data_IF_338886914506
#
_entry.id   IF_338886914506
#
_cell.length_a   1.000
_cell.length_b   1.000
_cell.length_c   1.000
_cell.angle_alpha   90.00
_cell.angle_beta   90.00
_cell.angle_gamma   90.00
#
_symmetry.space_group_name_H-M   'P 1'
#
loop_
_entity.id
_entity.type
_entity.pdbx_description
1 polymer ?
#
# COMPACT_ATOMS: atom_id res chain seq x y z
N UNK A 1 -24.29 11.49 -2.50
CA UNK A 1 -23.05 11.79 -2.21
C UNK A 1 -22.09 10.62 -2.12
N UNK A 2 -20.90 10.50 -2.99
CA UNK A 2 -19.94 9.31 -3.17
C UNK A 2 -19.10 9.06 -2.11
N UNK A 3 -18.60 8.37 -1.11
CA UNK A 3 -17.77 7.95 -0.18
C UNK A 3 -15.97 8.06 -1.40
N UNK A 4 -15.31 9.10 -0.80
CA UNK A 4 -14.05 8.97 -1.47
C UNK A 4 -12.95 7.69 -0.79
N UNK A 5 -12.52 7.24 -1.04
CA UNK A 5 -11.29 6.22 -0.57
C UNK A 5 -9.87 6.56 -1.62
N UNK A 6 -8.98 7.44 -0.67
CA UNK A 6 -7.55 7.45 -1.67
C UNK A 6 -6.99 6.31 -1.78
N UNK A 7 -7.08 5.80 -0.51
CA UNK A 7 -6.45 4.10 -0.80
C UNK A 7 -6.67 3.31 -1.71
N UNK A 8 -8.00 3.44 -1.81
CA UNK A 8 -8.29 2.18 -3.00
C UNK A 8 -8.18 3.04 -4.53
N UNK A 9 -7.92 4.24 -4.30
CA UNK A 9 -7.50 5.23 -5.75
C UNK A 9 -5.67 4.67 -5.69
N UNK A 10 -5.39 4.93 -4.82
CA UNK A 10 -3.61 4.66 -4.85
C UNK A 10 -4.11 3.58 -5.27
N UNK A 11 -4.53 2.39 -5.12
CA UNK A 11 -4.24 0.96 -5.15
C UNK A 11 -4.42 0.80 -7.12
N UNK A 12 -5.52 1.16 -7.21
CA UNK A 12 -5.95 1.18 -8.18
C UNK A 12 -4.90 1.60 -9.54
N UNK A 13 -4.48 2.83 -8.81
CA UNK A 13 -3.31 3.54 -9.95
C UNK A 13 -2.41 3.02 -9.98
N UNK A 14 -1.83 1.98 -9.05
CA UNK A 14 -0.63 1.29 -8.92
C UNK A 14 -1.03 -0.18 -9.52
N UNK A 15 -1.97 -0.55 -9.85
CA UNK A 15 -2.55 -2.02 -10.08
C UNK A 15 -2.92 -1.86 -11.94
N UNK A 16 -3.32 -0.39 -12.24
CA UNK A 16 -3.16 -0.48 -14.09
C UNK A 16 -1.65 0.05 -14.16
N UNK A 17 -1.14 1.30 -13.60
CA UNK A 17 0.28 1.07 -14.20
C UNK A 17 1.25 -0.26 -14.12
N UNK A 18 1.24 -1.19 -13.13
CA UNK A 18 2.28 -2.27 -12.76
C UNK A 18 1.79 -3.10 -14.43
N UNK A 19 0.22 -2.92 -14.27
CA UNK A 19 -0.15 -4.08 -15.41
C UNK A 19 0.22 -3.83 -17.14
N UNK A 20 0.76 -2.17 -17.25
CA UNK A 20 0.26 -1.74 -18.41
C UNK A 20 2.13 -1.94 -18.44
N UNK A 21 3.09 -1.52 -17.35
CA UNK A 21 4.92 -1.45 -17.02
C UNK A 21 5.34 -0.29 -17.63
N UNK A 22 4.05 1.00 -17.00
CA UNK A 22 4.68 1.88 -16.39
C UNK A 22 6.15 1.88 -15.89
N UNK A 23 6.72 3.14 -15.61
CA UNK A 23 7.97 3.07 -14.54
C UNK A 23 7.70 3.31 -13.31
N UNK A 24 6.65 4.66 -13.20
CA UNK A 24 6.06 5.55 -12.53
C UNK A 24 4.48 5.42 -12.49
N UNK A 25 4.28 6.42 -11.93
CA UNK A 25 3.02 6.23 -11.40
C UNK A 25 2.22 7.79 -10.55
N UNK A 26 1.93 8.77 -10.68
CA UNK A 26 1.48 10.06 -10.70
C UNK A 26 0.06 9.98 -10.08
N UNK A 27 0.05 10.44 -8.48
CA UNK A 27 -0.98 10.82 -7.90
C UNK A 27 -0.95 12.12 -6.74
N UNK A 28 -2.48 12.33 -6.36
CA UNK A 28 -2.40 13.95 -5.78
C UNK A 28 -1.78 13.10 -3.86
N UNK A 29 -0.92 13.72 -3.79
CA UNK A 29 0.07 13.66 -1.85
C UNK A 29 -0.80 13.48 -0.87
N UNK A 30 -0.46 12.52 -0.54
CA UNK A 30 -0.78 12.92 1.24
C UNK A 30 -0.44 11.87 2.08
N UNK A 31 -0.13 12.30 3.34
CA UNK A 31 0.61 11.63 3.88
C UNK A 31 0.47 10.19 4.41
N UNK A 32 -0.76 9.83 4.35
CA UNK A 32 -0.71 8.18 4.50
C UNK A 32 -0.43 7.43 3.47
N UNK A 33 -0.66 8.12 1.72
CA UNK A 33 -0.22 7.68 0.66
C UNK A 33 1.23 7.63 0.94
N UNK A 34 1.83 8.36 0.93
CA UNK A 34 3.81 8.31 1.18
C UNK A 34 3.30 8.05 2.08
N UNK A 35 3.64 7.24 2.95
CA UNK A 35 3.84 6.04 4.38
C UNK A 35 3.49 4.94 3.55
N UNK A 36 2.29 4.91 2.66
CA UNK A 36 2.38 3.37 2.25
C UNK A 36 3.08 3.00 1.17
N UNK A 37 3.29 4.39 0.61
CA UNK A 37 4.81 3.81 -1.16
C UNK A 37 5.90 3.93 -0.29
N UNK A 38 6.13 4.16 1.01
CA UNK A 38 7.26 4.00 1.57
C UNK A 38 7.56 2.69 1.99
N UNK A 39 6.78 2.06 2.54
CA UNK A 39 6.13 0.89 3.56
C UNK A 39 6.61 -0.37 2.06
N UNK A 40 6.07 0.38 0.94
CA UNK A 40 5.91 -0.87 -0.50
C UNK A 40 7.48 -0.66 -0.76
N UNK A 41 8.25 -0.22 -0.52
CA UNK A 41 9.81 0.01 -0.93
C UNK A 41 10.24 -0.64 0.26
N UNK A 42 10.09 -0.01 1.44
CA UNK A 42 11.27 -1.27 2.26
C UNK A 42 10.25 -3.15 2.11
N UNK A 43 9.25 -3.04 1.80
CA UNK A 43 9.21 -4.31 1.48
C UNK A 43 9.32 -5.27 -0.29
N UNK A 44 10.31 -4.22 -0.43
CA UNK A 44 10.51 -4.32 -2.31
C UNK A 44 9.29 -5.12 -3.43
N UNK A 45 8.54 -3.88 -2.89
CA UNK A 45 7.10 -3.99 -4.01
C UNK A 45 7.41 -2.39 -5.04
N UNK A 46 8.16 -1.81 -4.58
CA UNK A 46 8.26 -0.61 -5.57
C UNK A 46 9.62 -0.29 -5.34
N UNK A 47 10.56 0.51 -6.30
CA UNK A 47 11.79 0.94 -6.10
C UNK A 47 11.75 2.49 -5.42
N UNK A 48 10.59 3.38 -4.89
CA UNK A 48 10.99 4.31 -4.73
C UNK A 48 9.74 5.13 -4.28
N UNK A 49 9.91 5.86 -3.87
CA UNK A 49 8.66 6.94 -4.26
C UNK A 49 9.34 8.59 -3.96
N UNK A 50 8.33 9.71 -4.52
CA UNK A 50 9.12 10.91 -4.37
C UNK A 50 7.64 12.01 -4.00
N UNK A 51 7.98 13.16 -3.57
CA UNK A 51 7.36 14.18 -3.48
C UNK A 51 7.07 15.32 -4.91
N UNK A 52 6.76 15.92 -5.58
CA UNK A 52 7.08 17.08 -6.33
C UNK A 52 6.01 17.35 -6.36
N UNK A 53 6.05 19.02 -6.57
CA UNK A 53 5.16 20.20 -6.70
C UNK A 53 4.25 20.18 -7.89
N UNK A 54 2.98 19.99 -7.62
CA UNK A 54 2.39 20.01 -8.60
C UNK A 54 1.41 21.78 -8.85
N UNK A 55 0.68 22.12 -10.24
CA UNK A 55 -0.13 23.28 -10.17
C UNK A 55 -0.73 23.65 -8.87
N UNK A 56 -1.64 22.70 -8.53
CA UNK A 56 -2.11 23.01 -7.11
C UNK A 56 -1.61 21.40 -6.23
N UNK A 57 -1.07 22.48 -5.03
CA UNK A 57 -0.60 21.18 -3.58
C UNK A 57 0.85 20.50 -4.44
N UNK A 58 0.45 19.36 -3.89
CA UNK A 58 1.83 18.37 -4.48
C UNK A 58 1.39 16.90 -5.28
N UNK A 59 2.15 16.46 -5.19
CA UNK A 59 1.88 15.03 -6.17
C UNK A 59 3.23 14.16 -5.60
N UNK A 60 2.79 12.70 -5.48
CA UNK A 60 3.13 11.56 -4.98
C UNK A 60 3.47 10.49 -6.09
N UNK A 61 5.24 11.10 -6.35
CA UNK A 61 5.19 10.29 -8.04
C UNK A 61 6.12 8.43 -6.97
N UNK A 62 5.81 7.47 -7.22
CA UNK A 62 5.85 6.08 -7.05
C UNK A 62 6.87 5.63 -8.17
N UNK A 63 7.69 4.66 -7.69
CA UNK A 63 8.59 4.35 -8.86
C UNK A 63 8.24 2.80 -8.62
N UNK A 64 8.06 2.44 -9.98
CA UNK A 64 7.37 1.03 -9.84
C UNK A 64 9.16 0.17 -10.26
N UNK A 65 8.91 -1.13 -9.92
CA UNK A 65 9.49 -2.37 -10.12
C UNK A 65 9.56 -3.50 -10.79
N UNK A 66 10.63 -3.59 -11.64
CA UNK A 66 10.21 -5.10 -12.53
C UNK A 66 11.68 -5.71 -12.35
N UNK A 67 11.19 -7.10 -12.10
CA UNK A 67 12.42 -7.62 -13.00
C UNK A 67 13.43 -7.56 -14.14
N UNK A 68 14.34 -8.67 -13.94
CA UNK A 68 15.54 -8.24 -15.51
C UNK A 68 14.81 -8.46 -16.43
N UNK A 69 13.98 -9.38 -16.62
CA UNK A 69 13.06 -10.30 -17.48
C UNK A 69 11.67 -9.27 -17.62
N UNK A 70 11.53 -8.40 -17.18
CA UNK A 70 10.23 -7.32 -16.72
C UNK A 70 8.82 -8.03 -16.18
N UNK A 71 9.66 -9.13 -15.65
CA UNK A 71 8.51 -9.54 -13.99
C UNK A 71 8.02 -8.26 -13.39
N UNK A 72 7.13 -8.57 -13.00
CA UNK A 72 6.01 -7.75 -12.17
C UNK A 72 6.53 -8.09 -10.78
N UNK A 73 6.89 -7.34 -9.84
CA UNK A 73 7.06 -7.44 -8.37
C UNK A 73 6.09 -7.20 -7.79
N UNK A 74 4.91 -6.83 -8.40
CA UNK A 74 3.24 -6.85 -7.49
C UNK A 74 2.78 -7.66 -8.11
N UNK A 75 2.66 -8.69 -7.84
CA UNK A 75 1.23 -9.79 -8.43
C UNK A 75 -0.36 -9.29 -8.22
N UNK A 76 -0.46 -8.79 -6.59
CA UNK A 76 -1.94 -8.38 -6.67
C UNK A 76 -2.04 -7.38 -5.45
N UNK A 77 -2.69 -6.54 -5.69
CA UNK A 77 -3.30 -5.68 -4.82
C UNK A 77 -4.23 -5.68 -4.24
N UNK A 78 -5.06 -5.38 -2.53
CA UNK A 78 -6.57 -5.97 -2.78
C UNK A 78 -6.84 -4.56 -1.35
N UNK A 79 -7.47 -4.03 -1.55
CA UNK A 79 -8.30 -2.88 -0.54
C UNK A 79 -9.02 -3.87 0.23
N UNK A 80 -8.98 -3.89 1.94
CA UNK A 80 -9.86 -4.67 2.97
C UNK A 80 -10.75 -4.00 3.38
N UNK A 81 -9.88 -3.16 4.33
CA UNK A 81 -11.11 -1.84 5.12
C UNK A 81 -11.39 -1.04 4.55
N UNK A 82 -12.76 -0.32 4.39
CA UNK A 82 -13.57 0.39 3.18
C UNK A 82 -14.22 1.49 4.07
N UNK A 83 -14.23 3.06 3.80
CA UNK A 83 -15.15 3.78 4.68
C UNK A 83 -16.58 2.89 4.59
N UNK A 84 -17.12 2.62 4.09
CA UNK A 84 -18.32 2.24 4.50
C UNK A 84 -18.33 1.13 5.30
N UNK A 85 -17.10 0.04 5.14
CA UNK A 85 -16.92 -1.47 6.24
C UNK A 85 -15.79 -1.31 6.56
N UNK A 86 -15.79 -0.75 7.52
CA UNK A 86 -13.73 -1.04 7.89
C UNK A 86 -13.61 -2.45 9.38
N UNK A 87 -12.36 -3.10 8.76
CA UNK A 87 -11.77 -4.18 9.27
C UNK A 87 -10.96 -3.90 10.09
N UNK A 88 -10.92 -4.50 11.10
CA UNK A 88 -9.90 -4.91 12.24
C UNK A 88 -9.41 -6.26 12.76
N UNK A 89 -8.22 -5.86 13.28
CA UNK A 89 -7.64 -7.34 13.70
C UNK A 89 -6.83 -6.95 14.76
N UNK A 90 -7.00 -8.21 15.60
CA UNK A 90 -6.32 -7.60 17.26
C UNK A 90 -4.98 -8.53 16.90
N UNK A 91 -3.79 -8.43 18.14
CA UNK A 91 -2.52 -8.81 17.63
C UNK A 91 -2.66 -10.46 17.14
N UNK A 92 -3.49 -10.94 18.03
CA UNK A 92 -3.65 -12.34 18.12
C UNK A 92 -4.20 -13.01 16.69
N UNK A 93 -4.67 -12.07 16.18
CA UNK A 93 -5.35 -12.58 14.90
C UNK A 93 -5.52 -11.81 13.69
N UNK A 94 -4.02 -11.71 13.48
CA UNK A 94 -3.62 -10.42 12.53
C UNK A 94 -4.15 -11.77 10.62
N UNK A 95 -4.41 -10.93 9.91
CA UNK A 95 -4.14 -11.40 8.30
C UNK A 95 -3.12 -12.41 8.02
N UNK A 96 -2.70 -13.30 7.21
CA UNK A 96 -1.65 -13.61 6.84
C UNK A 96 -1.92 -14.02 4.83
N UNK A 97 -1.16 -12.82 4.34
CA UNK A 97 -1.46 -13.28 3.42
C UNK A 97 -0.75 -14.13 2.37
N UNK A 98 -0.84 -15.23 1.41
CA UNK A 98 -0.77 -16.09 0.80
C UNK A 98 0.52 -16.95 1.87
N UNK A 99 -0.32 -17.03 3.14
CA UNK A 99 0.92 -17.66 3.86
C UNK A 99 2.02 -17.54 4.47
N UNK A 100 2.19 -15.93 4.40
CA UNK A 100 3.42 -15.18 4.59
C UNK A 100 3.89 -14.71 3.76
N UNK A 101 3.68 -15.04 2.22
CA UNK A 101 4.42 -14.59 1.27
C UNK A 101 4.29 -13.27 0.67
N UNK A 102 2.64 -12.69 1.16
CA UNK A 102 2.89 -11.74 1.01
C UNK A 102 2.41 -10.77 1.83
N UNK A 103 2.12 -9.88 2.19
CA UNK A 103 1.97 -8.46 3.17
C UNK A 103 0.59 -8.09 3.15
N UNK A 104 0.43 -8.03 4.56
CA UNK A 104 -0.65 -7.30 4.78
C UNK A 104 -0.34 -5.62 5.64
N UNK A 105 -1.16 -4.50 4.97
CA UNK A 105 -0.65 -3.37 5.48
C UNK A 105 -1.61 -2.92 7.01
N UNK A 106 -1.01 -3.09 7.98
CA UNK A 106 -1.83 -2.36 9.14
C UNK A 106 -1.48 -1.49 9.65
N UNK A 107 -2.87 -0.62 9.75
CA UNK A 107 -2.61 0.63 10.58
C UNK A 107 -3.01 0.63 12.23
N UNK A 108 -1.83 1.14 13.08
CA UNK A 108 -1.83 1.45 14.13
C UNK A 108 -1.91 2.68 15.29
N UNK A 109 -2.13 2.24 15.90
CA UNK A 109 -1.59 3.85 17.05
C UNK A 109 -0.27 3.92 16.69
N UNK A 110 0.38 3.70 16.59
CA UNK A 110 2.23 3.61 16.45
C UNK A 110 2.43 3.42 15.16
N UNK A 111 1.73 4.02 14.28
CA UNK A 111 1.31 4.20 12.28
C UNK A 111 1.50 3.01 11.47
N UNK A 112 1.78 3.08 10.24
CA UNK A 112 1.77 1.91 9.63
C UNK A 112 2.91 0.82 9.65
N UNK A 113 2.13 -0.62 9.96
CA UNK A 113 3.01 -1.69 10.16
C UNK A 113 2.46 -2.73 9.33
N UNK A 114 3.55 -3.33 9.28
CA UNK A 114 3.16 -4.93 8.13
C UNK A 114 2.55 -5.74 9.16
N UNK A 115 2.00 -7.11 9.14
CA UNK A 115 1.17 -7.95 10.01
C UNK A 115 2.08 -8.52 10.90
N UNK A 116 3.60 -9.15 9.65
CA UNK A 116 4.76 -9.52 10.96
C UNK A 116 5.48 -8.44 11.88
N UNK A 117 5.63 -7.12 11.82
CA UNK A 117 6.07 -5.88 12.40
C UNK A 117 4.82 -5.86 13.55
N UNK A 118 3.79 -5.86 12.97
CA UNK A 118 2.34 -5.62 14.21
C UNK A 118 2.73 -6.85 15.31
N UNK A 119 2.59 -8.48 14.67
CA UNK A 119 2.53 -9.47 15.68
C UNK A 119 3.82 -9.18 16.29
N UNK A 120 5.26 -9.06 16.17
CA UNK A 120 6.03 -8.83 16.73
C UNK A 120 6.14 -7.92 17.78
N UNK A 121 5.71 -6.86 17.39
CA UNK A 121 5.38 -5.66 18.61
C UNK A 121 4.17 -5.81 19.83
N UNK A 122 3.18 -6.72 19.19
CA UNK A 122 2.08 -7.44 19.98
C UNK A 122 0.98 -6.15 20.24
N UNK A 123 0.47 -5.53 19.03
CA UNK A 123 -0.12 -4.64 18.67
C UNK A 123 -1.25 -4.96 17.38
N UNK A 124 -2.36 -4.70 17.43
CA UNK A 124 -3.51 -4.72 16.22
C UNK A 124 -3.95 -3.61 15.46
N UNK A 125 -4.86 -3.54 14.44
CA UNK A 125 -5.00 -1.95 14.04
C UNK A 125 -5.98 -2.44 13.04
N UNK A 126 -6.04 -1.33 11.76
CA UNK A 126 -6.96 -1.67 11.24
C UNK A 126 -6.55 -2.40 9.76
N UNK A 127 -7.36 -3.33 9.10
CA UNK A 127 -6.28 -3.79 7.55
C UNK A 127 -6.51 -3.01 7.09
N UNK A 128 -5.73 -2.51 6.47
CA UNK A 128 -5.92 -1.50 5.08
C UNK A 128 -5.83 -2.16 3.71
N UNK A 129 -5.23 -3.01 3.45
CA UNK A 129 -5.08 -3.75 2.32
C UNK A 129 -4.10 -4.88 2.43
N UNK A 130 -3.91 -6.04 1.50
CA UNK A 130 -2.79 -6.75 1.03
C UNK A 130 -2.54 -6.70 -0.33
N UNK A 131 -0.89 -6.98 -0.20
CA UNK A 131 -0.31 -7.02 -1.11
C UNK A 131 1.08 -8.23 -1.14
N UNK A 132 0.81 -8.36 -2.43
CA UNK A 132 1.67 -9.49 -3.01
C UNK A 132 2.25 -9.92 -4.48
#
# INVERSE_FOLDING_TARGET
MTMTDPIADMLTRLRNANSAFHDEVVMPHSKLKANIAEMLQREGYVSGSRTEDAEVGKKLVVELKFGPNRERSIAGLRRVSKPGLRVYAKSNNLPKVLGGLGVAIISTSGGLLTDRQAMKKGVGGEVLAYVW
#
